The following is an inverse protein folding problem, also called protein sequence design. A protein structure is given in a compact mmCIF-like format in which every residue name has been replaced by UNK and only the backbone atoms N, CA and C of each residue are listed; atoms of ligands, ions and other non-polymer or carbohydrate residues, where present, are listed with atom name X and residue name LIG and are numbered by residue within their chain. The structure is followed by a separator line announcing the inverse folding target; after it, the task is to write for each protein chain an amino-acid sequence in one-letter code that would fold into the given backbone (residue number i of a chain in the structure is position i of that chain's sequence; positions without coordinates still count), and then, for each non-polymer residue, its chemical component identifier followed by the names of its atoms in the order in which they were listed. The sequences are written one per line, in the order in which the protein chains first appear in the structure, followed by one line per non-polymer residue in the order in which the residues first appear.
data_IF_812045099527
#
_entry.id   IF_812045099527
#
_cell.length_a   1.000
_cell.length_b   1.000
_cell.length_c   1.000
_cell.angle_alpha   90.00
_cell.angle_beta   90.00
_cell.angle_gamma   90.00
#
_symmetry.space_group_name_H-M   'P 1'
#
loop_
_entity.id
_entity.type
_entity.pdbx_description
1 polymer ?
#
# COMPACT_ATOMS: atom_id res chain seq x y z
N UNK A 1 -19.38 9.78 1.61
CA UNK A 1 -19.66 9.43 0.55
C UNK A 1 -18.39 7.68 0.62
N UNK A 2 -19.31 6.64 0.41
CA UNK A 2 -18.65 5.80 0.28
C UNK A 2 -17.64 5.48 -1.25
N UNK A 3 -16.70 4.87 -1.28
CA UNK A 3 -16.04 4.41 -2.54
C UNK A 3 -16.53 3.12 -2.80
N UNK A 4 -16.30 3.40 -4.44
CA UNK A 4 -16.37 2.00 -4.64
C UNK A 4 -15.29 0.63 -4.77
N UNK A 5 -15.37 -0.26 -5.03
CA UNK A 5 -14.42 -1.69 -4.77
C UNK A 5 -12.66 -0.92 -5.47
N UNK A 6 -12.91 -0.57 -7.05
CA UNK A 6 -11.76 -0.10 -7.81
C UNK A 6 -11.49 1.06 -7.13
N UNK A 7 -11.89 2.33 -6.59
CA UNK A 7 -11.23 2.97 -6.28
C UNK A 7 -10.80 3.13 -4.89
N UNK A 8 -11.24 2.04 -3.81
CA UNK A 8 -10.74 1.81 -2.36
C UNK A 8 -9.11 0.63 -3.29
N UNK A 9 -8.76 -0.05 -4.00
CA UNK A 9 -8.16 -0.71 -4.48
C UNK A 9 -6.93 -0.04 -4.81
N UNK A 10 -7.50 1.37 -5.69
CA UNK A 10 -6.45 2.30 -6.18
C UNK A 10 -5.94 2.94 -5.17
N UNK A 11 -6.86 3.29 -4.25
CA UNK A 11 -6.35 4.13 -2.90
C UNK A 11 -5.33 3.06 -1.87
N UNK A 12 -5.55 1.86 -1.77
CA UNK A 12 -4.90 1.31 -0.91
C UNK A 12 -3.16 0.62 -1.67
N UNK A 13 -3.16 0.74 -3.21
CA UNK A 13 -1.82 0.73 -3.60
C UNK A 13 -1.40 1.91 -3.75
N UNK A 14 -1.48 2.96 -3.55
CA UNK A 14 -1.14 4.35 -3.77
C UNK A 14 -0.54 4.60 -2.43
N UNK A 15 -1.02 4.73 -1.47
CA UNK A 15 -1.14 4.83 -0.04
C UNK A 15 0.05 3.70 0.91
N UNK A 16 0.00 2.77 0.07
CA UNK A 16 1.56 1.65 0.39
C UNK A 16 2.30 1.82 -0.20
N UNK A 17 2.31 2.13 -1.27
CA UNK A 17 3.59 3.26 -2.14
C UNK A 17 3.51 4.26 -1.17
N UNK A 18 3.65 4.83 -0.97
CA UNK A 18 3.98 6.16 -0.11
C UNK A 18 4.51 5.81 1.01
N UNK A 19 4.12 5.12 2.19
CA UNK A 19 4.22 4.38 3.04
C UNK A 19 5.95 3.67 2.72
N UNK A 20 5.49 2.79 1.77
CA UNK A 20 7.37 2.08 1.30
C UNK A 20 8.18 3.45 0.97
N UNK A 21 7.87 4.11 0.33
CA UNK A 21 8.58 5.23 0.10
C UNK A 21 9.60 6.35 0.92
N UNK A 22 8.45 6.10 1.86
CA UNK A 22 8.28 7.36 3.44
C UNK A 22 9.42 6.46 4.02
N UNK A 23 9.66 4.94 4.17
CA UNK A 23 10.20 4.24 5.19
C UNK A 23 11.96 3.95 4.37
N UNK A 24 11.90 4.38 2.83
CA UNK A 24 13.07 3.80 2.33
C UNK A 24 13.89 5.68 1.79
N UNK A 25 13.33 6.71 2.27
CA UNK A 25 14.03 7.86 1.57
C UNK A 25 13.36 9.27 2.90
N UNK A 26 14.12 9.75 3.79
CA UNK A 26 14.15 10.20 4.16
C UNK A 26 13.91 11.89 3.50
N UNK A 27 14.55 11.86 2.64
CA UNK A 27 14.08 12.98 1.86
C UNK A 27 12.72 13.48 1.34
N UNK A 28 11.91 12.23 0.99
CA UNK A 28 10.96 11.92 0.68
C UNK A 28 9.68 12.01 2.23
N UNK A 29 10.45 11.61 3.45
CA UNK A 29 9.71 11.91 4.83
C UNK A 29 9.90 13.80 5.29
N UNK A 30 10.88 14.36 4.48
CA UNK A 30 11.13 15.59 5.26
C UNK A 30 9.61 16.38 4.02
N UNK A 31 9.73 16.05 2.75
CA UNK A 31 9.20 16.77 1.45
C UNK A 31 7.52 16.32 2.35
N UNK A 32 6.83 15.20 2.64
CA UNK A 32 5.85 14.81 3.28
C UNK A 32 5.42 15.66 4.40
N UNK A 33 5.97 16.41 4.50
CA UNK A 33 6.09 17.30 6.07
C UNK A 33 6.12 18.94 5.57
N UNK A 34 6.64 18.85 4.70
CA UNK A 34 6.77 20.52 3.98
C UNK A 34 6.06 21.06 2.81
N UNK A 35 5.82 19.59 2.16
CA UNK A 35 5.20 20.08 0.95
C UNK A 35 4.53 18.64 0.48
N UNK A 36 3.18 18.35 1.17
CA UNK A 36 2.67 16.87 1.57
C UNK A 36 1.67 16.67 0.20
N UNK A 37 1.65 17.57 -1.03
CA UNK A 37 0.04 17.39 -1.66
C UNK A 37 1.65 16.49 -2.92
N UNK A 38 2.66 17.51 -3.01
CA UNK A 38 3.34 16.95 -4.40
C UNK A 38 3.56 15.35 -3.86
N UNK A 39 4.13 15.87 -2.52
CA UNK A 39 4.81 14.23 -1.89
C UNK A 39 3.80 13.42 -2.25
N UNK A 40 2.10 13.05 -2.04
CA UNK A 40 1.27 12.53 -1.96
C UNK A 40 1.26 12.00 -3.53
N UNK A 41 1.45 13.08 -4.52
CA UNK A 41 0.92 13.19 -5.91
C UNK A 41 1.93 11.65 -6.33
N UNK A 42 3.20 11.76 -6.27
CA UNK A 42 4.33 11.28 -6.51
C UNK A 42 3.65 9.75 -6.29
N UNK A 43 3.49 9.49 -5.50
CA UNK A 43 2.36 7.94 -5.19
C UNK A 43 1.04 7.78 -5.96
N UNK A 44 0.38 8.78 -6.59
CA UNK A 44 -0.20 8.50 -7.03
C UNK A 44 -2.19 9.19 -6.24
N UNK A 45 -1.64 9.58 -4.82
CA UNK A 45 -2.31 10.17 -4.45
C UNK A 45 -2.47 11.85 -4.73
N UNK A 46 -3.64 11.87 -5.57
CA UNK A 46 -3.95 13.45 -6.09
C UNK A 46 -5.32 13.77 -5.36
N UNK A 47 -4.64 15.21 -4.74
CA UNK A 47 -6.13 16.03 -3.43
C UNK A 47 -6.70 16.87 -4.61
N UNK A 48 -7.61 17.60 -4.36
CA UNK A 48 -8.36 18.91 -4.45
C UNK A 48 -6.98 19.92 -4.03
N UNK A 49 -7.18 21.05 -5.37
CA UNK A 49 -6.22 21.93 -5.06
C UNK A 49 -6.47 22.44 -3.64
N UNK A 50 -7.83 22.96 -3.39
CA UNK A 50 -7.99 23.56 -2.09
C UNK A 50 -8.46 22.43 -0.83
N UNK A 51 -7.93 21.15 -1.20
CA UNK A 51 -7.99 19.97 0.12
C UNK A 51 -6.77 20.78 1.65
N UNK A 52 -7.19 20.53 2.49
CA UNK A 52 -6.35 20.55 3.86
C UNK A 52 -5.99 19.20 4.20
N UNK A 53 -4.59 19.32 4.13
CA UNK A 53 -3.70 17.87 3.69
C UNK A 53 -3.13 17.80 5.55
N UNK A 54 -3.01 16.67 6.62
CA UNK A 54 -2.64 16.97 7.59
C UNK A 54 -1.93 14.98 7.96
N UNK A 55 -0.80 15.50 7.84
CA UNK A 55 0.20 14.09 8.04
C UNK A 55 0.70 13.86 9.55
N UNK A 56 0.08 13.19 10.08
CA UNK A 56 -0.03 11.91 11.21
C UNK A 56 1.13 11.21 11.71
N UNK A 57 2.14 11.78 12.20
CA UNK A 57 3.19 10.56 12.04
C UNK A 57 2.91 9.35 13.46
N UNK A 58 2.14 8.27 13.06
CA UNK A 58 1.85 7.56 14.05
C UNK A 58 3.33 6.87 14.98
N UNK A 59 3.42 6.77 16.09
CA UNK A 59 4.44 5.60 16.79
C UNK A 59 3.76 4.70 16.84
N UNK A 60 4.16 3.73 16.44
CA UNK A 60 3.77 2.25 16.28
C UNK A 60 3.26 1.72 17.82
N UNK A 61 3.23 2.26 18.84
CA UNK A 61 3.39 1.98 20.31
C UNK A 61 2.24 2.35 20.72
N UNK A 62 1.49 3.71 20.08
CA UNK A 62 0.43 4.53 20.19
C UNK A 62 -0.69 4.24 19.07
N UNK A 63 -0.01 3.82 18.20
CA UNK A 63 -1.11 3.39 17.08
C UNK A 63 -0.17 1.53 16.52
N UNK A 64 -0.91 0.52 17.21
CA UNK A 64 -0.09 -0.69 16.96
C UNK A 64 -0.59 -0.86 15.06
N UNK A 65 -1.41 -0.38 14.87
CA UNK A 65 -1.86 -0.47 13.44
C UNK A 65 -2.49 0.79 12.77
N UNK A 66 -1.37 0.86 11.57
CA UNK A 66 -1.60 1.50 10.45
C UNK A 66 -3.22 0.83 9.92
N UNK A 67 -4.13 0.76 10.59
CA UNK A 67 -4.64 0.04 10.16
C UNK A 67 -4.76 0.65 8.92
N UNK A 68 -5.11 -0.23 7.76
CA UNK A 68 -5.83 0.58 6.32
C UNK A 68 -7.49 0.76 6.10
N UNK A 69 -8.48 0.11 7.25
CA UNK A 69 -9.62 0.38 7.25
C UNK A 69 -9.12 1.58 7.86
N UNK A 70 -8.99 2.07 8.96
CA UNK A 70 -8.82 3.36 9.46
C UNK A 70 -8.46 4.35 8.27
N UNK A 71 -7.64 4.25 7.46
CA UNK A 71 -7.13 5.44 6.62
C UNK A 71 -7.77 5.04 5.43
N UNK A 72 -8.31 4.03 5.27
CA UNK A 72 -9.66 3.65 4.07
C UNK A 72 -11.31 4.53 4.43
N UNK A 73 -10.95 5.08 6.06
CA UNK A 73 -12.51 5.49 6.43
C UNK A 73 -12.13 7.10 6.41
N UNK A 74 -10.49 7.56 6.76
CA UNK A 74 -10.42 9.03 7.20
C UNK A 74 -10.15 9.99 5.57
N UNK A 75 -9.66 9.12 4.37
CA UNK A 75 -9.89 9.00 2.79
C UNK A 75 -11.40 9.55 2.76
N UNK A 76 -12.50 8.57 2.75
CA UNK A 76 -13.88 8.64 2.65
C UNK A 76 -14.10 10.10 3.42
N UNK A 77 -13.46 10.26 4.01
CA UNK A 77 -14.32 11.42 5.25
C UNK A 77 -13.91 12.45 4.37
N UNK A 78 -12.57 12.64 4.26
CA UNK A 78 -11.57 13.83 3.63
C UNK A 78 -12.53 14.42 2.23
N UNK A 79 -12.56 13.23 1.50
CA UNK A 79 -13.56 13.12 0.43
C UNK A 79 -14.87 14.33 0.42
N UNK A 80 -15.28 13.86 1.55
CA UNK A 80 -16.66 14.41 1.97
C UNK A 80 -16.55 15.67 2.87
N UNK A 81 -15.67 16.33 3.10
CA UNK A 81 -14.91 17.51 4.06
C UNK A 81 -14.17 18.56 3.46
N UNK A 82 -13.24 18.00 2.56
CA UNK A 82 -12.08 18.60 1.86
C UNK A 82 -10.90 18.39 3.05
N UNK A 83 -11.09 17.98 4.51
CA UNK A 83 -10.28 17.52 5.15
C UNK A 83 -9.39 16.12 4.62
N UNK A 84 -8.13 15.73 4.59
CA UNK A 84 -7.33 15.04 4.04
C UNK A 84 -6.65 14.62 5.37
N UNK A 85 -6.84 13.48 6.45
CA UNK A 85 -5.67 13.11 7.28
C UNK A 85 -5.18 11.44 6.66
N UNK A 86 -3.38 11.51 6.56
CA UNK A 86 -2.86 10.25 6.60
C UNK A 86 -1.74 10.20 7.75
N UNK A 87 -1.82 8.94 8.45
CA UNK A 87 -1.42 8.36 9.13
C UNK A 87 -0.44 7.84 9.07
N UNK A 88 0.94 7.93 9.02
CA UNK A 88 2.17 7.42 8.24
C UNK A 88 2.93 7.15 9.53
N UNK A 89 3.07 5.76 9.78
CA UNK A 89 3.62 5.49 10.69
C UNK A 89 5.07 5.38 10.58
N UNK A 90 6.26 5.38 11.39
CA UNK A 90 7.26 5.18 11.36
C UNK A 90 7.89 3.82 10.99
N UNK A 91 8.98 3.62 10.26
CA UNK A 91 9.13 2.42 9.75
C UNK A 91 9.27 1.13 10.82
N UNK A 92 8.10 0.01 10.84
CA UNK A 92 8.50 -1.18 11.72
C UNK A 92 9.78 -1.36 11.46
N UNK A 93 10.29 -0.92 13.17
CA UNK A 93 11.49 -2.06 13.43
C UNK A 93 11.28 -3.36 13.40
N UNK A 94 11.80 -4.22 12.89
CA UNK A 94 11.95 -5.24 12.26
C UNK A 94 13.15 -5.83 13.07
N UNK A 95 13.20 -5.88 13.99
CA UNK A 95 13.71 -6.47 15.54
C UNK A 95 14.28 -7.83 14.32
N UNK A 96 15.73 -7.67 13.37
CA UNK A 96 16.74 -8.53 12.65
C UNK A 96 16.96 -9.69 13.34
N UNK A 97 15.69 -10.62 13.90
CA UNK A 97 15.71 -11.64 14.30
C UNK A 97 15.77 -12.25 12.81
N UNK A 98 17.43 -12.64 12.68
CA UNK A 98 17.59 -13.20 11.41
C UNK A 98 16.20 -13.97 10.92
N UNK A 99 15.75 -13.57 9.91
CA UNK A 99 15.42 -14.73 8.51
C UNK A 99 15.94 -15.26 8.39
N UNK A 100 17.09 -16.39 9.19
CA UNK A 100 17.67 -17.61 8.43
C UNK A 100 17.53 -18.15 7.45
N UNK A 101 17.49 -18.66 6.14
CA UNK A 101 17.23 -18.42 4.96
C UNK A 101 16.21 -20.45 4.62
N UNK A 102 16.09 -20.82 6.34
CA UNK A 102 15.24 -21.67 6.30
C UNK A 102 13.54 -21.58 6.57
N UNK A 103 13.39 -20.39 6.88
CA UNK A 103 12.20 -19.92 6.44
C UNK A 103 11.19 -19.64 5.21
N UNK A 104 12.22 -19.98 4.09
CA UNK A 104 11.86 -19.62 2.71
C UNK A 104 11.77 -21.11 1.74
N UNK A 105 11.40 -21.86 3.00
CA UNK A 105 11.69 -23.36 2.53
C UNK A 105 9.84 -23.85 2.62
N UNK A 106 8.87 -22.92 3.20
CA UNK A 106 7.94 -23.29 3.28
C UNK A 106 6.96 -23.08 2.27
N UNK A 107 6.50 -22.31 1.31
CA UNK A 107 6.17 -21.90 0.07
C UNK A 107 6.55 -23.27 -0.84
N UNK A 108 5.74 -24.59 -0.63
CA UNK A 108 5.95 -25.50 -1.64
C UNK A 108 4.75 -26.45 -0.97
N UNK A 109 3.45 -26.06 -1.29
CA UNK A 109 2.32 -26.89 -1.51
C UNK A 109 2.49 -27.63 -2.50
N UNK A 110 2.50 -28.64 -2.30
CA UNK A 110 3.31 -29.70 -3.72
C UNK A 110 1.66 -29.95 -4.37
N UNK A 111 1.48 -30.28 -6.06
CA UNK A 111 0.93 -31.23 -6.70
C UNK A 111 1.84 -31.87 -7.53
N UNK A 112 1.88 -33.48 -6.70
CA UNK A 112 2.36 -34.44 -7.44
C UNK A 112 1.84 -35.31 -8.85
N UNK A 113 2.95 -34.87 -9.88
CA UNK A 113 2.00 -35.45 -11.05
C UNK A 113 2.94 -34.94 -12.20
N UNK A 114 4.30 -36.05 -12.61
CA UNK A 114 5.01 -35.76 -13.91
C UNK A 114 4.42 -35.27 -15.03
N UNK A 115 5.00 -33.89 -15.42
CA UNK A 115 5.05 -33.48 -17.08
C UNK A 115 5.99 -32.39 -17.20
N UNK A 116 7.08 -32.43 -18.03
CA UNK A 116 7.54 -30.99 -18.29
C UNK A 116 6.96 -29.96 -18.76
N UNK A 117 7.22 -28.87 -18.50
CA UNK A 117 6.72 -27.61 -18.81
C UNK A 117 6.42 -26.38 -19.68
N UNK A 118 5.31 -26.37 -19.79
CA UNK A 118 4.62 -25.08 -20.85
C UNK A 118 3.96 -23.97 -19.92
N UNK A 119 5.08 -23.14 -20.03
CA UNK A 119 4.72 -21.69 -20.00
C UNK A 119 3.57 -21.26 -20.85
N UNK A 120 2.36 -20.72 -20.57
CA UNK A 120 1.87 -19.51 -20.60
C UNK A 120 1.32 -19.90 -22.09
N UNK A 121 0.13 -20.09 -22.48
CA UNK A 121 -0.71 -19.15 -23.71
C UNK A 121 -1.68 -19.27 -22.92
N UNK A 122 -2.67 -18.09 -23.17
CA UNK A 122 -4.21 -17.51 -22.78
C UNK A 122 -4.36 -17.80 -24.15
N UNK A 123 -4.42 -18.96 -25.16
CA UNK A 123 -5.21 -19.07 -26.19
C UNK A 123 -6.51 -19.75 -26.37
N UNK A 124 -8.04 -19.42 -26.08
CA UNK A 124 -8.91 -20.01 -26.15
C UNK A 124 -9.38 -20.93 -27.61
N UNK A 125 -9.36 -22.41 -26.97
CA UNK A 125 -9.51 -23.59 -28.12
C UNK A 125 -10.75 -23.14 -28.56
N UNK A 126 -10.92 -22.41 -29.61
CA UNK A 126 -12.28 -23.14 -30.60
C UNK A 126 -11.28 -23.98 -31.78
N UNK A 127 -11.37 -25.51 -31.82
CA UNK A 127 -11.45 -26.19 -32.68
C UNK A 127 -11.64 -28.06 -32.12
N UNK A 128 -12.66 -28.26 -32.19
CA UNK A 128 -12.58 -29.86 -32.52
C UNK A 128 -13.69 -30.40 -33.25
N UNK A 129 -13.11 -30.40 -34.59
CA UNK A 129 -13.74 -31.82 -35.32
C UNK A 129 -12.54 -32.45 -36.08
#
# INVERSE_FOLDING_TARGET
MAMDAQQRTEFVNAYTKTLITAWSSDEYRARLKSDPRSALAESGLTLPADAEIVIVSADPETQPDGNLDVQVGLWEAGLASGRFEFHVPDAPVVETAELSESDLSGLSGGGKGGGPTVLTCCCPCSCCT
#
